data_IF_239457362413
#
_entry.id   IF_239457362413
#
_cell.length_a   1.000
_cell.length_b   1.000
_cell.length_c   1.000
_cell.angle_alpha   90.00
_cell.angle_beta   90.00
_cell.angle_gamma   90.00
#
_symmetry.space_group_name_H-M   'P 1'
#
loop_
_entity.id
_entity.type
_entity.pdbx_description
1 polymer ?
#
# COMPACT_ATOMS: atom_id res chain seq x y z
N UNK A 1 -10.09 14.95 38.99
CA UNK A 1 -8.68 15.26 38.78
C UNK A 1 -7.76 14.43 38.83
N UNK A 2 -8.08 13.06 38.08
CA UNK A 2 -7.51 12.15 37.72
C UNK A 2 -7.20 12.40 35.77
N UNK A 3 -8.26 13.43 35.40
CA UNK A 3 -8.09 14.03 33.70
C UNK A 3 -7.11 14.73 33.70
N UNK A 4 -7.41 16.20 34.63
CA UNK A 4 -6.46 16.84 34.23
C UNK A 4 -4.89 16.95 34.64
N UNK A 5 -4.75 15.51 35.50
CA UNK A 5 -3.19 14.88 35.99
C UNK A 5 -2.65 14.34 34.62
N UNK A 6 -3.50 13.55 34.16
CA UNK A 6 -2.90 12.84 32.68
C UNK A 6 -3.12 13.64 32.02
N UNK A 7 -3.77 14.80 31.60
CA UNK A 7 -3.23 15.65 30.53
C UNK A 7 -2.07 16.28 30.73
N UNK A 8 -2.23 16.77 31.91
CA UNK A 8 -0.87 17.18 32.15
C UNK A 8 0.63 16.29 32.13
N UNK A 9 0.48 15.01 32.43
CA UNK A 9 1.38 13.98 31.99
C UNK A 9 1.69 13.77 30.82
N UNK A 10 0.43 13.81 29.53
CA UNK A 10 0.83 13.68 28.40
C UNK A 10 1.64 15.26 27.86
N UNK A 11 1.15 16.22 28.64
CA UNK A 11 1.61 17.44 27.98
C UNK A 11 3.49 17.78 28.36
N UNK A 12 3.34 17.23 29.47
CA UNK A 12 4.96 17.38 29.88
C UNK A 12 5.75 16.44 28.92
N UNK A 13 5.27 15.60 28.63
CA UNK A 13 5.94 14.06 28.00
C UNK A 13 6.31 14.74 26.78
N UNK A 14 5.19 15.17 26.04
CA UNK A 14 5.37 15.88 24.58
C UNK A 14 6.68 16.62 24.35
N UNK A 15 6.11 18.13 25.47
CA UNK A 15 7.29 18.91 25.55
C UNK A 15 8.69 18.38 26.15
N UNK A 16 9.11 17.50 26.90
CA UNK A 16 10.27 17.17 27.09
C UNK A 16 10.55 16.00 25.69
N UNK A 17 9.90 15.58 24.76
CA UNK A 17 10.71 14.94 24.01
C UNK A 17 10.49 16.17 22.47
N UNK A 18 9.80 17.04 22.50
CA UNK A 18 9.98 18.48 21.95
C UNK A 18 11.64 19.09 22.15
N UNK A 19 11.44 19.16 23.88
CA UNK A 19 13.36 19.88 23.67
C UNK A 19 14.11 18.74 23.30
N UNK A 20 14.24 16.95 23.66
CA UNK A 20 14.88 16.78 23.00
C UNK A 20 15.10 16.27 21.08
N UNK A 21 14.40 16.85 20.27
CA UNK A 21 14.08 17.02 18.95
C UNK A 21 13.57 15.89 18.44
N UNK A 22 12.31 15.01 19.06
CA UNK A 22 11.79 13.99 19.15
C UNK A 22 10.56 14.49 18.64
N UNK A 23 10.57 15.29 17.57
CA UNK A 23 9.05 15.62 16.78
C UNK A 23 7.89 14.99 16.91
N UNK A 24 7.89 13.48 15.95
CA UNK A 24 7.04 12.77 15.83
C UNK A 24 6.64 12.03 16.97
N UNK A 25 7.17 11.75 18.33
CA UNK A 25 6.96 11.44 19.67
C UNK A 25 6.53 12.78 20.56
N UNK A 26 6.70 13.66 20.40
CA UNK A 26 6.05 14.39 20.94
C UNK A 26 5.19 15.29 20.43
N UNK A 27 4.65 15.24 19.22
CA UNK A 27 3.04 15.58 18.71
C UNK A 27 2.40 14.22 18.53
N UNK A 28 2.79 12.70 18.77
CA UNK A 28 1.60 11.51 19.67
C UNK A 28 1.47 12.25 20.80
N UNK A 29 2.34 12.38 21.52
CA UNK A 29 1.62 12.93 23.36
C UNK A 29 0.64 14.06 23.16
N UNK A 30 0.76 15.12 22.78
CA UNK A 30 -0.17 16.51 22.17
C UNK A 30 -0.89 16.02 22.16
N UNK A 31 -1.34 14.94 20.39
CA UNK A 31 -2.45 14.78 19.97
C UNK A 31 -3.68 14.05 21.24
N UNK A 32 -2.41 13.21 21.61
CA UNK A 32 -3.49 12.06 23.11
C UNK A 32 -4.08 13.25 24.47
N UNK A 33 -2.93 14.31 24.15
CA UNK A 33 -3.61 15.31 25.25
C UNK A 33 -5.25 15.88 24.50
N UNK A 34 -4.87 16.62 23.62
CA UNK A 34 -6.24 16.76 22.67
C UNK A 34 -7.15 16.23 22.53
N UNK A 35 -7.02 14.80 22.47
CA UNK A 35 -8.33 14.00 22.28
C UNK A 35 -9.17 13.69 23.65
N UNK A 36 -8.30 14.26 24.96
CA UNK A 36 -8.82 14.17 26.53
C UNK A 36 -9.77 15.54 26.44
N UNK A 37 -8.86 16.71 26.14
CA UNK A 37 -9.54 17.63 26.53
C UNK A 37 -8.66 18.54 25.19
N UNK A 38 -10.12 18.98 24.40
CA UNK A 38 -10.09 19.72 23.04
C UNK A 38 -9.79 21.57 23.38
N UNK A 39 -9.65 21.72 24.28
CA UNK A 39 -9.59 23.47 24.95
C UNK A 39 -7.97 23.99 24.96
N UNK A 40 -7.26 22.26 24.82
CA UNK A 40 -5.44 22.49 24.79
C UNK A 40 -5.44 22.93 23.19
N UNK A 41 -6.11 23.18 22.24
CA UNK A 41 -6.04 23.61 21.40
C UNK A 41 -5.20 24.45 20.73
N UNK A 42 -4.94 25.54 21.56
CA UNK A 42 -4.15 26.49 21.44
C UNK A 42 -2.64 26.63 21.85
N UNK A 43 -2.58 25.58 22.99
CA UNK A 43 -1.42 25.34 23.35
C UNK A 43 -0.74 24.31 22.30
N UNK A 44 -1.25 23.21 22.20
CA UNK A 44 -0.82 22.44 21.61
C UNK A 44 -0.23 22.79 20.21
N UNK A 45 -1.61 23.69 19.54
CA UNK A 45 -0.85 24.69 18.15
C UNK A 45 0.35 25.37 18.13
N UNK A 46 0.60 25.75 19.75
CA UNK A 46 1.90 26.91 19.83
C UNK A 46 2.58 25.84 19.83
N UNK A 47 3.02 24.46 20.26
CA UNK A 47 4.26 23.88 20.42
C UNK A 47 4.07 23.21 18.54
N UNK A 48 3.23 22.71 17.93
CA UNK A 48 2.78 22.29 16.42
C UNK A 48 3.19 23.09 15.53
N UNK A 49 3.57 24.94 15.72
CA UNK A 49 4.13 25.72 15.21
C UNK A 49 5.54 25.88 15.50
N UNK A 50 5.68 25.74 16.70
CA UNK A 50 7.29 25.69 17.04
C UNK A 50 8.28 24.56 16.17
N UNK A 51 7.50 23.52 16.07
CA UNK A 51 8.03 22.06 15.34
C UNK A 51 8.27 21.90 14.44
N UNK A 52 6.76 22.80 13.57
CA UNK A 52 7.18 23.16 12.09
C UNK A 52 8.33 24.20 11.58
N UNK A 53 8.86 24.86 12.29
CA UNK A 53 9.74 26.26 12.60
C UNK A 53 10.91 25.35 12.25
N UNK A 54 10.97 24.79 13.62
CA UNK A 54 12.25 23.70 14.08
C UNK A 54 12.42 22.58 12.63
N UNK A 55 11.65 22.44 12.36
CA UNK A 55 11.86 21.01 11.23
C UNK A 55 12.02 22.00 10.00
N UNK A 56 11.40 23.33 9.62
CA UNK A 56 11.64 23.49 8.33
C UNK A 56 13.33 23.85 8.67
N UNK A 57 14.19 24.83 9.54
CA UNK A 57 15.16 25.09 9.50
C UNK A 57 15.98 23.91 9.18
N UNK A 58 15.56 23.01 9.44
CA UNK A 58 16.29 21.37 9.38
C UNK A 58 15.72 20.87 7.55
N UNK A 59 14.93 21.37 7.32
CA UNK A 59 14.16 20.76 6.03
C UNK A 59 14.79 20.33 5.01
N UNK A 60 16.61 20.91 4.62
CA UNK A 60 16.99 19.91 3.95
C UNK A 60 17.51 18.43 4.34
N UNK A 61 17.31 18.38 5.72
CA UNK A 61 17.99 17.48 6.15
C UNK A 61 16.61 16.25 7.08
N UNK A 62 15.66 16.85 6.71
CA UNK A 62 13.99 15.55 6.83
C UNK A 62 14.29 14.87 6.04
N UNK A 63 14.89 13.39 6.46
CA UNK A 63 14.69 12.32 5.38
C UNK A 63 12.84 11.49 5.80
N UNK A 64 12.14 11.85 6.71
CA UNK A 64 10.91 11.74 7.26
C UNK A 64 10.25 11.96 6.88
N UNK A 65 9.19 11.12 5.86
CA UNK A 65 8.09 11.80 5.01
C UNK A 65 7.00 12.20 6.46
N UNK A 66 6.65 11.43 7.33
CA UNK A 66 5.50 11.69 8.20
C UNK A 66 5.90 13.28 8.94
N UNK A 67 7.04 13.81 9.46
CA UNK A 67 7.69 14.69 9.52
C UNK A 67 7.25 16.40 8.65
N UNK A 68 7.72 15.74 7.11
CA UNK A 68 7.59 16.40 6.44
C UNK A 68 6.14 16.96 6.17
N UNK A 69 5.51 15.84 6.18
CA UNK A 69 3.76 16.18 5.69
C UNK A 69 3.00 16.97 6.78
N UNK A 70 3.63 17.04 7.86
CA UNK A 70 3.41 17.35 9.32
C UNK A 70 3.58 19.33 9.34
N UNK A 71 5.30 19.73 8.73
CA UNK A 71 5.50 21.26 8.34
C UNK A 71 4.38 21.95 7.20
N UNK A 72 3.94 20.40 6.48
CA UNK A 72 3.08 20.98 5.12
C UNK A 72 1.84 21.35 5.79
N UNK A 73 1.01 20.93 6.68
CA UNK A 73 0.20 20.66 7.41
C UNK A 73 0.11 22.20 8.50
N UNK A 74 1.05 21.59 9.15
CA UNK A 74 1.74 23.59 9.83
C UNK A 74 1.30 25.01 9.37
N UNK A 75 2.17 24.73 8.64
CA UNK A 75 1.76 26.17 7.42
C UNK A 75 0.85 26.44 7.00
N UNK A 76 0.04 25.40 6.09
CA UNK A 76 -1.44 25.46 6.02
C UNK A 76 -1.92 26.12 6.95
N UNK A 77 -2.63 25.48 8.17
CA UNK A 77 -3.10 26.07 8.81
C UNK A 77 -3.03 27.35 9.58
N UNK A 78 -1.38 27.91 9.82
CA UNK A 78 -1.01 29.11 10.04
C UNK A 78 -1.42 29.87 9.00
N UNK A 79 -1.18 29.37 7.81
CA UNK A 79 -1.98 30.34 6.24
C UNK A 79 -3.24 30.88 6.63
N UNK A 80 -4.05 29.80 7.11
CA UNK A 80 -5.74 29.51 7.27
C UNK A 80 -5.72 30.84 8.31
N UNK A 81 -5.19 30.93 9.72
CA UNK A 81 -5.22 31.45 11.15
C UNK A 81 -4.85 33.16 10.78
N UNK A 82 -3.97 33.29 10.20
CA UNK A 82 -3.42 34.38 10.18
C UNK A 82 -3.32 35.28 8.63
N UNK A 83 -4.54 34.41 7.61
CA UNK A 83 -4.87 34.89 6.52
C UNK A 83 -4.54 35.21 5.51
N UNK A 84 -2.53 34.51 5.56
CA UNK A 84 -1.44 34.76 4.69
C UNK A 84 -0.22 34.34 5.52
N UNK A 85 0.95 33.79 4.78
CA UNK A 85 1.88 33.32 4.99
C UNK A 85 2.78 34.57 4.51
N UNK A 86 3.71 34.63 5.07
CA UNK A 86 5.55 35.69 4.42
C UNK A 86 5.44 35.26 2.87
N UNK A 87 5.97 35.77 2.12
CA UNK A 87 6.46 35.51 0.88
C UNK A 87 7.53 34.36 0.86
N UNK A 88 8.87 34.21 1.90
CA UNK A 88 9.89 32.92 2.07
C UNK A 88 8.69 31.93 2.15
N UNK A 89 7.88 32.09 3.48
CA UNK A 89 7.50 30.69 4.16
C UNK A 89 6.33 30.43 2.97
N UNK A 90 5.66 30.67 2.03
CA UNK A 90 5.07 30.55 1.03
C UNK A 90 5.72 29.49 -0.23
N UNK A 91 6.71 29.86 -0.53
CA UNK A 91 7.61 29.48 -1.02
C UNK A 91 8.55 28.17 -0.89
N UNK A 92 8.57 28.09 0.86
CA UNK A 92 9.21 27.09 1.20
C UNK A 92 7.76 26.33 1.25
N UNK A 93 6.25 26.19 1.65
CA UNK A 93 5.71 25.47 1.70
C UNK A 93 5.17 24.92 0.03
N UNK A 94 5.08 25.56 -0.94
CA UNK A 94 5.33 24.70 -2.43
C UNK A 94 6.33 23.90 -2.37
N UNK A 95 7.74 24.55 -2.63
CA UNK A 95 8.52 23.16 -2.35
C UNK A 95 8.45 22.03 -1.93
N UNK A 96 7.90 22.26 -0.29
CA UNK A 96 7.40 21.09 0.35
C UNK A 96 6.69 19.77 -0.13
N UNK A 97 5.43 20.41 -0.88
CA UNK A 97 4.13 20.14 -1.42
C UNK A 97 4.96 19.24 -2.76
N UNK A 98 5.84 20.31 -3.33
CA UNK A 98 6.37 19.32 -4.78
C UNK A 98 7.03 17.64 -4.11
N UNK A 99 8.02 18.39 -3.46
CA UNK A 99 8.70 17.22 -2.78
C UNK A 99 7.78 15.85 -2.33
N UNK A 100 6.54 16.20 -1.55
CA UNK A 100 6.08 15.27 -1.30
C UNK A 100 5.43 14.61 -2.80
N UNK A 101 4.71 14.85 -3.79
CA UNK A 101 3.90 14.83 -4.57
C UNK A 101 4.82 13.71 -5.19
N UNK A 102 6.53 14.39 -5.51
CA UNK A 102 7.16 13.26 -6.26
C UNK A 102 7.73 11.85 -5.28
N UNK A 103 7.43 12.56 -4.10
CA UNK A 103 7.79 11.41 -3.35
C UNK A 103 6.78 9.52 -3.46
N UNK A 104 5.84 10.48 -3.73
CA UNK A 104 4.60 10.09 -3.47
C UNK A 104 4.15 9.40 -4.66
N UNK A 105 4.55 9.79 -5.71
CA UNK A 105 4.41 9.01 -6.92
C UNK A 105 5.14 7.83 -7.21
N UNK A 106 6.69 8.22 -6.61
CA UNK A 106 7.82 7.07 -6.97
C UNK A 106 7.54 5.92 -5.99
N UNK A 107 6.76 6.21 -4.85
CA UNK A 107 6.36 4.69 -3.82
C UNK A 107 4.88 4.24 -4.31
N UNK A 108 4.24 5.02 -5.41
CA UNK A 108 3.02 4.41 -5.61
C UNK A 108 3.32 3.44 -7.16
N UNK A 109 4.25 3.86 -7.82
CA UNK A 109 5.05 3.28 -9.26
C UNK A 109 5.73 2.08 -8.54
N UNK A 110 6.48 2.02 -7.41
CA UNK A 110 7.06 1.06 -7.25
C UNK A 110 6.32 0.10 -6.59
N UNK A 111 5.05 0.34 -5.87
CA UNK A 111 4.03 -0.58 -5.51
C UNK A 111 3.20 -1.53 -6.89
N UNK A 112 3.13 -0.76 -7.92
CA UNK A 112 2.24 -1.20 -9.16
C UNK A 112 3.79 -2.08 -9.84
N UNK A 113 4.78 -1.56 -9.97
CA UNK A 113 5.85 -2.74 -10.18
C UNK A 113 5.92 -4.38 -9.32
N UNK A 114 5.74 -4.09 -8.47
CA UNK A 114 6.01 -5.20 -7.52
C UNK A 114 4.76 -5.99 -7.51
N UNK A 115 3.14 -5.37 -7.55
CA UNK A 115 1.94 -5.83 -8.42
C UNK A 115 2.33 -6.94 -9.43
N UNK A 116 3.11 -5.84 -10.26
CA UNK A 116 3.27 -6.44 -11.64
C UNK A 116 4.23 -8.16 -11.96
N UNK A 117 5.38 -7.73 -11.12
CA UNK A 117 5.84 -8.56 -10.71
C UNK A 117 5.55 -9.96 -10.46
N UNK A 118 4.76 -9.52 -9.13
CA UNK A 118 4.21 -10.59 -8.41
C UNK A 118 3.44 -11.49 -9.62
N UNK A 119 2.69 -10.78 -10.18
CA UNK A 119 1.22 -10.98 -11.09
C UNK A 119 2.19 -11.84 -12.42
N UNK A 120 3.43 -11.55 -12.43
CA UNK A 120 3.97 -12.67 -13.63
C UNK A 120 4.97 -13.73 -12.97
N UNK A 121 5.60 -13.79 -11.76
CA UNK A 121 5.67 -14.66 -10.87
C UNK A 121 4.50 -15.99 -10.70
N UNK A 122 3.30 -15.14 -10.86
CA UNK A 122 2.05 -16.73 -10.07
C UNK A 122 2.16 -16.84 -11.46
N UNK A 123 1.63 -16.11 -12.76
CA UNK A 123 1.80 -16.47 -13.97
C UNK A 123 2.31 -17.62 -14.86
N UNK A 124 4.01 -17.30 -14.47
CA UNK A 124 4.92 -18.36 -14.54
C UNK A 124 4.70 -19.45 -14.05
N UNK A 125 4.36 -19.52 -12.74
CA UNK A 125 4.17 -20.74 -11.73
C UNK A 125 3.01 -21.83 -11.95
N UNK A 126 2.22 -21.11 -12.36
CA UNK A 126 0.95 -21.72 -13.51
C UNK A 126 1.60 -21.99 -14.39
N UNK A 127 2.07 -23.28 -14.63
CA UNK A 127 2.17 -23.44 -16.38
C UNK A 127 0.88 -24.00 -17.01
N UNK A 128 0.59 -22.76 -17.79
CA UNK A 128 -1.03 -23.01 -18.34
C UNK A 128 -0.98 -24.52 -19.54
N UNK A 129 -1.79 -24.75 -19.72
CA UNK A 129 -1.95 -26.16 -20.60
C UNK A 129 -1.65 -25.41 -21.75
N UNK A 130 -0.69 -25.79 -22.85
CA UNK A 130 -0.43 -25.23 -24.19
C UNK A 130 -1.06 -26.76 -24.97
N UNK A 131 -1.56 -26.35 -26.15
CA UNK A 131 -1.49 -27.19 -27.16
C UNK A 131 -0.65 -27.65 -27.52
N UNK A 132 -0.48 -28.91 -27.84
CA UNK A 132 0.74 -29.88 -28.17
C UNK A 132 1.43 -30.45 -27.17
N UNK A 133 1.17 -30.27 -25.84
CA UNK A 133 1.42 -31.14 -24.91
C UNK A 133 0.82 -32.36 -24.81
N UNK A 134 2.14 -33.69 -24.09
CA UNK A 134 1.42 -34.81 -24.07
C UNK A 134 0.33 -34.84 -22.86
N UNK A 135 -0.36 -36.30 -23.48
CA UNK A 135 -1.21 -36.16 -22.04
C UNK A 135 -0.86 -36.62 -20.28
N UNK A 136 0.61 -36.94 -20.23
CA UNK A 136 1.34 -37.59 -19.02
C UNK A 136 1.68 -35.61 -18.77
N UNK A 137 2.05 -34.84 -19.37
CA UNK A 137 2.18 -33.50 -19.05
C UNK A 137 1.07 -32.87 -18.45
N UNK A 138 -0.14 -32.70 -19.55
CA UNK A 138 -1.19 -32.22 -18.60
C UNK A 138 -2.16 -32.70 -17.71
N UNK A 139 -1.54 -34.36 -17.41
CA UNK A 139 -1.70 -35.08 -16.07
C UNK A 139 -1.24 -34.41 -14.86
N UNK A 140 0.00 -34.52 -15.41
CA UNK A 140 1.18 -33.49 -13.93
C UNK A 140 0.63 -32.41 -13.61
N UNK A 141 0.06 -31.28 -14.18
CA UNK A 141 -0.66 -30.15 -14.01
C UNK A 141 -1.75 -30.09 -14.00
N UNK A 142 -2.83 -30.86 -14.06
CA UNK A 142 -4.50 -30.88 -14.00
C UNK A 142 -4.91 -32.12 -12.76
N UNK A 143 -4.34 -32.71 -12.66
CA UNK A 143 -4.86 -34.05 -12.39
C UNK A 143 -5.78 -34.94 -13.24
N UNK A 144 -6.58 -35.80 -13.19
CA UNK A 144 -6.94 -37.40 -13.31
C UNK A 144 -8.26 -36.30 -14.16
N UNK A 145 -8.76 -36.47 -15.21
CA UNK A 145 -10.05 -35.75 -15.71
C UNK A 145 -11.83 -36.56 -14.63
N UNK A 146 -12.36 -35.07 -14.50
CA UNK A 146 -14.02 -35.58 -14.28
C UNK A 146 -14.01 -36.87 -15.00
N UNK A 147 -14.15 -36.98 -16.33
CA UNK A 147 -15.28 -37.86 -17.07
C UNK A 147 -13.91 -38.16 -18.08
N UNK A 148 -13.69 -39.31 -19.22
CA UNK A 148 -12.73 -39.57 -20.12
C UNK A 148 -13.41 -40.46 -20.87
N UNK A 149 -13.63 -40.12 -22.02
CA UNK A 149 -14.39 -41.05 -23.37
C UNK A 149 -13.11 -41.24 -24.08
N UNK A 150 -12.86 -42.33 -24.11
CA UNK A 150 -11.93 -42.68 -25.39
C UNK A 150 -12.21 -43.28 -26.82
N UNK A 151 -11.71 -43.05 -27.83
CA UNK A 151 -12.45 -43.56 -29.16
C UNK A 151 -11.50 -44.43 -29.51
N UNK A 152 -11.83 -45.95 -30.45
CA UNK A 152 -11.21 -47.15 -30.66
C UNK A 152 -9.98 -47.90 -29.97
N UNK A 153 -9.47 -49.08 -30.31
CA UNK A 153 -8.87 -50.05 -29.54
C UNK A 153 -7.38 -49.15 -29.18
N UNK A 154 -6.73 -48.04 -30.05
CA UNK A 154 -5.66 -47.74 -29.95
C UNK A 154 -5.30 -46.22 -28.54
N UNK A 155 -6.81 -46.20 -28.35
CA UNK A 155 -7.04 -44.85 -27.31
C UNK A 155 -6.29 -43.55 -27.55
N UNK A 156 -6.02 -43.13 -28.86
CA UNK A 156 -5.08 -42.01 -29.62
C UNK A 156 -5.88 -41.01 -29.32
N UNK A 157 -7.41 -41.06 -29.15
CA UNK A 157 -8.20 -39.84 -29.13
C UNK A 157 -9.10 -39.96 -28.07
N UNK A 158 -8.57 -39.16 -27.26
CA UNK A 158 -9.33 -39.06 -25.73
C UNK A 158 -9.86 -37.38 -25.86
N UNK A 159 -10.85 -37.20 -24.84
CA UNK A 159 -12.06 -36.09 -24.49
C UNK A 159 -12.17 -36.29 -23.17
N UNK A 160 -11.12 -35.43 -22.05
CA UNK A 160 -11.11 -35.44 -20.93
C UNK A 160 -11.99 -33.92 -20.48
N UNK A 161 -12.57 -34.23 -19.28
CA UNK A 161 -13.73 -32.89 -18.86
C UNK A 161 -13.77 -33.10 -17.36
N UNK A 162 -13.29 -31.98 -17.16
CA UNK A 162 -13.16 -31.55 -15.23
C UNK A 162 -14.45 -30.64 -15.49
N UNK A 163 -14.89 -31.21 -14.36
CA UNK A 163 -16.25 -30.12 -13.90
C UNK A 163 -15.68 -29.66 -12.58
N UNK A 164 -16.21 -28.68 -12.84
CA UNK A 164 -15.80 -27.67 -11.49
C UNK A 164 -17.11 -26.59 -10.66
N UNK A 165 -16.74 -26.95 -9.09
CA UNK A 165 -17.96 -26.13 -8.39
C UNK A 165 -19.35 -25.11 -8.88
N UNK A 166 -18.08 -24.46 -10.18
CA UNK A 166 -18.62 -23.27 -10.33
C UNK A 166 -19.70 -23.57 -11.09
N UNK A 167 -20.23 -25.08 -11.79
CA UNK A 167 -20.99 -25.48 -12.92
C UNK A 167 -20.36 -24.90 -14.13
N UNK A 168 -18.70 -24.75 -14.37
CA UNK A 168 -17.71 -24.39 -15.55
C UNK A 168 -17.30 -25.77 -15.61
N UNK A 169 -17.19 -26.34 -17.37
CA UNK A 169 -16.57 -27.10 -17.91
C UNK A 169 -15.92 -27.10 -18.74
N UNK A 170 -14.32 -27.58 -18.55
CA UNK A 170 -13.27 -27.67 -19.23
C UNK A 170 -13.09 -28.71 -20.09
N UNK A 171 -13.34 -28.87 -21.47
CA UNK A 171 -13.11 -29.66 -22.54
C UNK A 171 -11.52 -29.85 -23.15
N UNK A 172 -11.00 -30.93 -22.83
CA UNK A 172 -9.77 -31.18 -23.39
C UNK A 172 -9.93 -32.59 -24.08
N UNK A 173 -9.20 -31.76 -25.70
CA UNK A 173 -9.12 -33.08 -26.72
C UNK A 173 -8.32 -33.36 -27.00
N UNK A 174 -7.52 -34.44 -27.16
CA UNK A 174 -6.11 -35.04 -27.37
C UNK A 174 -6.66 -35.86 -28.53
N UNK A 175 -5.23 -35.42 -29.52
CA UNK A 175 -5.59 -36.51 -30.64
C UNK A 175 -3.67 -37.22 -31.30
N UNK A 176 -3.69 -38.62 -31.17
CA UNK A 176 -2.48 -38.89 -31.05
C UNK A 176 -1.89 -38.49 -29.50
N UNK A 177 -2.73 -38.68 -28.61
CA UNK A 177 -2.05 -38.47 -27.74
C UNK A 177 -1.58 -36.90 -26.92
N UNK A 178 -1.49 -36.22 -28.04
CA UNK A 178 -1.30 -34.50 -27.30
C UNK A 178 -2.74 -33.78 -27.54
N UNK A 179 -2.81 -32.78 -26.54
CA UNK A 179 -4.03 -31.68 -26.55
C UNK A 179 -3.33 -31.03 -28.08
N UNK A 180 -4.96 -30.98 -28.23
CA UNK A 180 -5.25 -30.33 -29.57
C UNK A 180 -6.34 -29.43 -29.44
N UNK A 181 -7.00 -29.35 -28.78
CA UNK A 181 -8.15 -28.35 -28.14
C UNK A 181 -8.41 -28.38 -26.88
N UNK A 182 -8.94 -27.07 -26.25
CA UNK A 182 -9.84 -26.64 -25.42
C UNK A 182 -10.83 -25.66 -25.31
N UNK A 183 -11.60 -26.04 -25.12
CA UNK A 183 -12.44 -25.58 -24.58
C UNK A 183 -13.22 -25.14 -23.19
N UNK A 184 -13.49 -24.20 -22.72
CA UNK A 184 -14.27 -23.78 -21.41
C UNK A 184 -15.86 -23.46 -21.97
N UNK A 185 -16.74 -24.25 -21.35
CA UNK A 185 -18.33 -23.97 -20.99
C UNK A 185 -18.99 -23.86 -19.44
#
# INVERSE_FOLDING_TARGET
HIKRFKINHLMNQGEQLYKAGLYNRSLFYFDQALKIDSRLTFEVATFQHRIAVDLLSLADSIKDINSLKFVVYALEETELLTGGLNKTNKKVLDELKRKLLVKEEYDTRKKIDKILLNEKEASDSINPIKLGMMISEVEDIMGSPSELVKNGKDEKNQLWIYRFNNRKELYLTFTDYKLFRIEEK
#
